data_IF_686603469063
#
_entry.id   IF_686603469063
#
_cell.length_a   1.000
_cell.length_b   1.000
_cell.length_c   1.000
_cell.angle_alpha   90.00
_cell.angle_beta   90.00
_cell.angle_gamma   90.00
#
_symmetry.space_group_name_H-M   'P 1'
#
loop_
_entity.id
_entity.type
_entity.pdbx_description
1 polymer ?
#
# COMPACT_ATOMS: atom_id res chain seq x y z
N UNK A 1 -5.33 17.82 -8.29
CA UNK A 1 -4.61 16.66 -7.82
C UNK A 1 -4.79 15.51 -8.50
N UNK A 2 -3.65 14.72 -8.10
CA UNK A 2 -3.68 13.11 -8.62
C UNK A 2 -3.68 12.13 -7.13
N UNK A 3 -4.50 11.43 -7.82
CA UNK A 3 -4.33 10.57 -6.48
C UNK A 3 -3.85 9.40 -6.92
N UNK A 4 -3.75 7.73 -6.20
CA UNK A 4 -3.26 6.65 -7.09
C UNK A 4 -4.25 5.17 -5.92
N UNK A 5 -4.56 4.19 -6.94
CA UNK A 5 -5.14 2.74 -6.74
C UNK A 5 -3.59 2.44 -6.97
N UNK A 6 -3.49 1.45 -5.75
CA UNK A 6 -1.86 1.23 -5.31
C UNK A 6 -2.18 -0.52 -4.31
N UNK A 7 -2.67 -1.32 -5.85
CA UNK A 7 -2.88 -3.24 -4.62
C UNK A 7 -1.49 -3.55 -5.22
N UNK A 8 -1.14 -4.37 -4.21
CA UNK A 8 0.14 -5.47 -4.16
C UNK A 8 -0.60 -6.53 -4.56
N UNK A 9 -0.10 -7.27 -5.59
CA UNK A 9 -0.44 -8.46 -5.88
C UNK A 9 -0.16 -9.89 -5.58
N UNK A 10 -0.10 -9.87 -4.34
CA UNK A 10 0.55 -10.50 -3.11
C UNK A 10 -1.00 -12.04 -3.14
N UNK A 11 -2.12 -11.94 -4.19
CA UNK A 11 -3.12 -12.22 -4.33
C UNK A 11 -4.26 -11.81 -4.21
N UNK A 12 -5.66 -12.48 -4.12
CA UNK A 12 -7.16 -11.48 -5.03
C UNK A 12 -7.17 -10.27 -4.22
N UNK A 13 -8.11 -9.45 -4.88
CA UNK A 13 -8.68 -8.21 -4.40
C UNK A 13 -9.56 -8.55 -3.71
N UNK A 14 -10.20 -7.99 -2.56
CA UNK A 14 -11.12 -8.29 -1.60
C UNK A 14 -11.97 -7.03 -1.66
N UNK A 15 -13.48 -6.89 -1.00
CA UNK A 15 -14.06 -6.01 -0.73
C UNK A 15 -13.57 -4.94 0.10
N UNK A 16 -12.90 -4.92 1.07
CA UNK A 16 -12.09 -3.99 1.45
C UNK A 16 -10.94 -3.12 0.67
N UNK A 17 -10.42 -3.84 -0.29
CA UNK A 17 -9.84 -3.26 -1.56
C UNK A 17 -10.49 -2.10 -2.90
N UNK A 18 -11.51 -2.88 -2.92
CA UNK A 18 -12.96 -2.47 -3.60
C UNK A 18 -13.76 -1.06 -2.85
N UNK A 19 -13.63 -1.07 -1.91
CA UNK A 19 -14.53 0.33 -0.66
C UNK A 19 -13.09 1.19 -1.25
N UNK A 20 -12.06 0.51 -0.77
CA UNK A 20 -10.67 1.94 -0.69
C UNK A 20 -10.69 2.33 -2.59
N UNK A 21 -10.64 1.74 -3.09
CA UNK A 21 -10.89 2.31 -4.59
C UNK A 21 -11.55 2.99 -5.56
N UNK A 22 -12.86 2.18 -4.80
CA UNK A 22 -14.11 2.83 -5.03
C UNK A 22 -14.25 4.43 -3.98
N UNK A 23 -13.63 4.80 -3.13
CA UNK A 23 -13.58 6.09 -2.45
C UNK A 23 -12.20 7.01 -2.71
N UNK A 24 -11.42 6.40 -3.51
CA UNK A 24 -10.35 6.75 -4.57
C UNK A 24 -10.76 7.50 -5.66
N UNK A 25 -11.50 6.80 -6.60
CA UNK A 25 -12.37 7.25 -7.72
C UNK A 25 -13.37 8.34 -7.45
N UNK A 26 -14.05 8.28 -6.22
CA UNK A 26 -15.00 9.39 -5.57
C UNK A 26 -14.71 11.01 -5.48
N UNK A 27 -12.87 10.41 -4.87
CA UNK A 27 -12.15 11.98 -4.77
C UNK A 27 -12.15 13.08 -6.14
N UNK A 28 -12.57 12.57 -7.17
CA UNK A 28 -12.77 13.21 -8.31
C UNK A 28 -11.21 14.06 -8.90
N UNK A 29 -10.06 13.47 -8.21
CA UNK A 29 -8.80 13.52 -8.84
C UNK A 29 -8.44 12.68 -9.91
N UNK A 30 -7.31 13.08 -10.33
CA UNK A 30 -6.80 12.10 -11.75
C UNK A 30 -6.18 11.13 -11.04
N UNK A 31 -6.66 10.16 -10.97
CA UNK A 31 -5.74 8.47 -10.79
C UNK A 31 -5.20 8.01 -11.43
N UNK A 32 -3.91 7.59 -10.65
CA UNK A 32 -2.54 6.47 -11.32
C UNK A 32 -3.05 5.13 -10.59
N UNK A 33 -3.06 4.06 -11.94
CA UNK A 33 -2.95 2.74 -10.98
C UNK A 33 -1.10 2.12 -11.07
N UNK A 34 -1.12 2.39 -9.50
CA UNK A 34 0.30 1.65 -9.66
C UNK A 34 0.23 0.30 -9.14
N UNK A 35 0.78 -0.93 -9.45
CA UNK A 35 1.09 -1.88 -9.12
C UNK A 35 1.95 -2.16 -7.93
N UNK A 36 1.90 -2.21 -6.68
CA UNK A 36 2.73 -1.91 -6.10
C UNK A 36 3.71 -3.51 -5.59
N UNK A 37 4.72 -4.06 -6.38
CA UNK A 37 5.09 -5.05 -6.75
C UNK A 37 6.49 -5.76 -6.29
N UNK A 38 6.66 -4.72 -5.05
CA UNK A 38 8.13 -5.10 -4.45
C UNK A 38 8.45 -6.42 -3.62
N UNK A 39 7.19 -6.85 -3.30
CA UNK A 39 7.51 -8.26 -2.91
C UNK A 39 7.26 -9.18 -3.76
N UNK A 40 8.45 -9.17 -4.75
CA UNK A 40 8.26 -9.94 -5.66
C UNK A 40 8.49 -11.57 -5.60
N UNK A 41 8.29 -12.64 -5.12
CA UNK A 41 8.12 -14.05 -4.65
C UNK A 41 6.48 -14.10 -4.55
N UNK A 42 5.88 -12.95 -3.68
CA UNK A 42 4.36 -13.04 -3.69
C UNK A 42 3.63 -12.74 -4.80
N UNK A 43 4.52 -12.19 -6.05
CA UNK A 43 3.62 -11.79 -7.29
C UNK A 43 3.20 -13.08 -8.13
N UNK A 44 2.21 -12.90 -8.66
CA UNK A 44 1.82 -13.72 -9.92
C UNK A 44 1.20 -12.96 -10.83
N UNK A 45 1.23 -13.84 -12.25
CA UNK A 45 0.59 -12.85 -13.43
C UNK A 45 -0.88 -13.25 -12.91
N UNK A 46 -1.36 -13.90 -12.56
CA UNK A 46 -2.49 -14.24 -12.18
C UNK A 46 -3.52 -13.26 -11.19
N UNK A 47 -2.67 -12.63 -10.89
CA UNK A 47 -3.07 -12.05 -9.49
C UNK A 47 -3.11 -10.43 -10.09
N UNK A 48 -1.80 -10.04 -10.79
CA UNK A 48 -1.80 -8.92 -11.89
C UNK A 48 -2.92 -8.72 -12.35
N UNK A 49 -3.62 -9.75 -13.46
CA UNK A 49 -3.92 -9.97 -14.34
C UNK A 49 -5.44 -10.13 -13.62
N UNK A 50 -5.96 -10.24 -12.42
CA UNK A 50 -7.19 -10.54 -11.77
C UNK A 50 -6.94 -8.76 -11.52
N UNK A 51 -6.43 -8.01 -11.03
CA UNK A 51 -6.70 -6.66 -10.57
C UNK A 51 -6.88 -5.93 -11.80
N UNK A 52 -6.79 -5.83 -13.11
CA UNK A 52 -6.96 -5.12 -14.43
C UNK A 52 -8.46 -5.79 -14.38
N UNK A 53 -9.03 -6.86 -14.28
CA UNK A 53 -10.39 -7.33 -14.63
C UNK A 53 -11.09 -7.09 -13.41
N UNK A 54 -10.85 -7.44 -12.10
CA UNK A 54 -11.53 -6.56 -11.10
C UNK A 54 -11.98 -4.78 -10.89
N UNK A 55 -10.89 -4.18 -11.48
CA UNK A 55 -10.89 -2.82 -11.83
C UNK A 55 -12.50 -2.67 -13.05
N UNK A 56 -12.00 -3.36 -13.98
CA UNK A 56 -12.98 -3.44 -15.31
C UNK A 56 -14.36 -3.81 -15.06
N UNK A 57 -14.57 -4.79 -14.42
CA UNK A 57 -16.01 -5.20 -13.55
C UNK A 57 -16.32 -4.35 -12.69
N UNK A 58 -15.47 -3.70 -11.87
CA UNK A 58 -15.96 -3.06 -10.94
C UNK A 58 -16.07 -1.03 -11.57
N UNK A 59 -16.22 -1.23 -12.77
CA UNK A 59 -16.09 -0.12 -13.39
C UNK A 59 -15.38 0.89 -13.08
N UNK A 60 -14.15 0.80 -12.32
CA UNK A 60 -13.30 1.54 -11.40
C UNK A 60 -12.56 2.09 -12.11
N UNK A 61 -12.68 3.94 -12.44
CA UNK A 61 -11.25 4.43 -13.62
C UNK A 61 -10.45 4.49 -13.48
N UNK A 62 -9.28 4.34 -13.48
CA UNK A 62 -7.66 5.11 -13.83
C UNK A 62 -6.99 5.63 -15.40
N UNK A 63 -6.15 7.00 -14.84
CA UNK A 63 -6.63 7.70 -15.57
C UNK A 63 -5.04 8.17 -16.23
N UNK A 64 -4.17 6.87 -15.72
CA UNK A 64 -2.51 7.04 -16.06
C UNK A 64 -2.24 5.85 -15.29
N UNK A 65 -1.12 4.89 -15.97
CA UNK A 65 -0.69 3.45 -15.36
C UNK A 65 -0.78 2.72 -16.65
N UNK A 66 -0.72 1.40 -16.04
CA UNK A 66 -0.63 0.14 -17.17
C UNK A 66 -1.84 -0.18 -17.54
N UNK A 67 -2.04 -0.32 -18.75
CA UNK A 67 -3.29 -0.82 -19.74
C UNK A 67 -3.76 -2.06 -19.42
N UNK A 68 -2.95 -3.00 -19.26
CA UNK A 68 -2.88 -4.35 -19.16
C UNK A 68 -1.81 -5.36 -18.50
N UNK A 69 -1.71 -6.39 -18.30
CA UNK A 69 -0.63 -7.39 -18.26
C UNK A 69 1.41 -7.19 -18.70
N UNK A 70 0.66 -7.08 -20.30
CA UNK A 70 1.83 -7.00 -21.00
C UNK A 70 2.90 -5.24 -20.10
N UNK A 71 1.86 -4.44 -20.60
CA UNK A 71 2.51 -3.06 -20.52
C UNK A 71 2.54 -2.23 -19.13
N UNK A 72 1.89 -3.45 -18.27
CA UNK A 72 2.98 -3.64 -16.79
C UNK A 72 4.30 -4.51 -16.67
N UNK A 73 4.53 -5.47 -17.02
CA UNK A 73 5.56 -5.83 -17.52
C UNK A 73 6.19 -4.88 -18.05
N UNK A 74 6.58 -4.63 -19.27
CA UNK A 74 7.25 -3.81 -19.88
C UNK A 74 7.16 -2.68 -18.82
N UNK A 75 6.62 -2.24 -18.63
CA UNK A 75 7.15 -0.33 -18.49
C UNK A 75 6.55 -0.18 -16.99
N UNK A 76 5.78 -0.48 -16.43
CA UNK A 76 5.24 -0.38 -14.84
C UNK A 76 5.42 -0.74 -13.66
N UNK A 77 6.00 -2.36 -13.85
CA UNK A 77 6.48 -2.68 -12.41
C UNK A 77 7.79 -1.89 -11.45
N UNK A 78 7.90 -1.75 -10.22
CA UNK A 78 8.23 -1.43 -9.82
C UNK A 78 9.96 -1.81 -9.73
N UNK A 79 10.42 -3.02 -10.67
CA UNK A 79 11.55 -3.29 -11.09
C UNK A 79 12.27 -1.89 -11.79
N UNK A 80 11.26 -1.47 -12.86
CA UNK A 80 11.99 -0.37 -13.96
C UNK A 80 11.92 0.67 -12.92
N UNK A 81 11.97 1.04 -11.31
CA UNK A 81 12.15 2.20 -10.55
C UNK A 81 12.77 1.74 -9.58
N UNK A 82 13.83 0.52 -9.60
CA UNK A 82 15.29 0.26 -8.44
C UNK A 82 15.50 1.12 -8.81
N UNK A 83 16.57 2.19 -9.69
CA UNK A 83 17.46 3.24 -9.68
C UNK A 83 17.00 4.19 -8.69
N UNK A 84 16.07 4.64 -8.69
CA UNK A 84 15.01 5.55 -8.10
C UNK A 84 15.04 5.32 -6.29
N UNK A 85 14.38 4.17 -6.17
CA UNK A 85 15.04 3.75 -4.50
C UNK A 85 16.39 3.29 -4.30
N UNK A 86 17.06 2.92 -4.93
CA UNK A 86 18.58 2.64 -4.60
C UNK A 86 19.36 4.11 -3.81
N UNK A 87 18.94 5.17 -5.13
CA UNK A 87 19.05 6.57 -5.12
C UNK A 87 19.20 7.28 -3.46
N UNK A 88 17.42 6.81 -3.29
CA UNK A 88 17.32 6.90 -1.79
C UNK A 88 17.70 6.23 -0.86
N UNK A 89 18.35 5.24 -0.64
CA UNK A 89 18.73 4.64 -0.42
C UNK A 89 20.04 5.21 0.01
N UNK A 90 21.01 5.14 -1.00
CA UNK A 90 22.13 5.96 -0.86
C UNK A 90 22.37 7.55 0.19
N UNK A 91 21.13 8.06 -0.41
CA UNK A 91 20.84 9.31 0.09
C UNK A 91 21.12 9.17 1.88
N UNK A 92 19.69 8.25 2.71
CA UNK A 92 20.09 8.05 3.80
C UNK A 92 21.12 7.43 4.23
N UNK A 93 22.12 6.34 3.80
CA UNK A 93 23.77 6.22 4.26
C UNK A 93 24.03 7.18 4.34
N UNK A 94 24.52 8.82 3.20
CA UNK A 94 25.24 9.50 3.60
C UNK A 94 24.65 10.01 4.54
N UNK A 95 23.97 10.49 4.85
CA UNK A 95 23.55 11.65 6.17
C UNK A 95 23.18 10.23 7.54
N UNK A 96 23.82 8.99 7.27
CA UNK A 96 24.19 8.63 8.68
C UNK A 96 22.73 8.36 9.13
N UNK A 97 21.13 8.06 8.41
CA UNK A 97 20.32 7.94 8.86
C UNK A 97 19.82 6.40 9.37
N UNK A 98 20.33 5.15 8.98
CA UNK A 98 20.05 4.17 8.91
C UNK A 98 21.25 3.00 9.47
N UNK A 99 21.01 1.96 9.93
CA UNK A 99 22.20 0.89 10.37
C UNK A 99 21.57 -0.32 10.03
N UNK A 100 22.69 -1.38 10.09
CA UNK A 100 22.53 -2.76 9.20
C UNK A 100 22.19 -3.64 10.81
N UNK A 101 20.70 -4.37 10.23
CA UNK A 101 20.37 -5.10 11.39
C UNK A 101 19.99 -6.58 10.64
N UNK A 102 20.52 -7.56 11.56
CA UNK A 102 20.72 -9.09 11.16
C UNK A 102 19.51 -9.88 12.24
N UNK A 103 18.55 -9.29 13.03
CA UNK A 103 17.86 -9.77 13.52
C UNK A 103 16.59 -10.67 12.52
N UNK A 104 16.72 -12.26 13.33
CA UNK A 104 15.86 -12.92 13.01
C UNK A 104 14.33 -12.67 12.79
N UNK A 105 13.47 -13.11 12.61
CA UNK A 105 11.77 -12.85 12.27
C UNK A 105 11.79 -13.47 13.96
N UNK A 106 12.20 -14.29 14.63
CA UNK A 106 11.94 -14.87 15.75
C UNK A 106 12.64 -13.65 17.06
N UNK A 107 13.10 -13.08 16.20
CA UNK A 107 14.01 -11.76 17.38
C UNK A 107 12.56 -10.56 17.23
N UNK A 108 11.80 -10.40 16.12
CA UNK A 108 11.60 -9.17 15.52
C UNK A 108 9.82 -9.83 16.39
N UNK A 109 9.15 -9.22 17.57
CA UNK A 109 8.15 -9.78 18.01
C UNK A 109 6.73 -8.40 17.72
N UNK A 110 5.28 -9.24 17.17
CA UNK A 110 4.80 -8.05 16.60
C UNK A 110 5.24 -7.09 15.84
N UNK A 111 6.24 -7.55 14.61
CA UNK A 111 6.58 -6.24 14.13
C UNK A 111 7.57 -5.45 14.60
N UNK A 112 7.46 -5.34 15.81
CA UNK A 112 8.43 -4.49 16.91
C UNK A 112 10.22 -4.85 17.25
N UNK A 113 10.67 -3.91 16.50
CA UNK A 113 12.30 -4.46 16.71
C UNK A 113 12.59 -4.03 18.41
N UNK A 114 13.40 -4.56 18.80
CA UNK A 114 14.04 -4.83 20.32
C UNK A 114 15.40 -3.81 20.56
N UNK A 115 15.70 -3.02 19.54
CA UNK A 115 16.93 -2.10 19.63
C UNK A 115 18.12 -2.93 19.47
N UNK A 116 18.12 -4.17 19.56
CA UNK A 116 19.43 -5.25 19.47
C UNK A 116 20.79 -4.65 18.79
N UNK A 117 20.35 -4.34 17.30
CA UNK A 117 21.09 -4.20 16.56
C UNK A 117 22.04 -2.58 15.99
N UNK A 118 20.68 -1.31 16.99
CA UNK A 118 21.09 -0.19 17.17
C UNK A 118 22.59 0.32 16.91
N UNK A 119 22.81 0.19 17.96
CA UNK A 119 24.15 0.57 18.80
C UNK A 119 25.53 -0.57 18.53
N UNK A 120 25.40 -1.59 17.57
CA UNK A 120 26.22 -2.37 17.35
C UNK A 120 27.09 -2.09 16.06
N UNK A 121 26.70 -1.05 15.61
CA UNK A 121 27.60 -0.63 14.26
C UNK A 121 28.13 -1.62 12.95
N UNK A 122 27.05 -2.54 13.09
CA UNK A 122 27.21 -3.67 12.12
C UNK A 122 27.16 -2.76 10.79
N UNK A 123 28.55 -3.37 9.85
CA UNK A 123 28.72 -2.73 8.39
C UNK A 123 27.51 -2.82 7.55
N UNK A 124 26.81 -1.59 6.87
CA UNK A 124 25.71 -1.56 5.89
C UNK A 124 25.70 -2.48 4.69
N UNK A 125 27.22 -3.20 4.75
CA UNK A 125 27.12 -3.91 3.52
C UNK A 125 27.21 -5.46 3.64
N UNK A 126 26.54 -6.14 4.81
CA UNK A 126 27.00 -7.04 5.34
C UNK A 126 25.60 -8.15 4.70
N UNK A 127 26.18 -9.34 4.35
CA UNK A 127 25.17 -10.03 3.11
C UNK A 127 23.85 -10.52 4.04
N UNK A 128 23.05 -10.49 4.21
CA UNK A 128 21.93 -10.70 4.73
C UNK A 128 21.03 -9.68 5.76
N UNK A 129 21.62 -8.64 5.87
CA UNK A 129 21.30 -7.84 6.91
C UNK A 129 20.15 -6.68 6.25
N UNK A 130 19.00 -6.42 7.25
CA UNK A 130 18.22 -5.19 6.24
C UNK A 130 18.81 -4.06 6.78
N UNK A 131 18.52 -2.95 6.26
CA UNK A 131 18.84 -1.28 6.67
C UNK A 131 17.44 -1.00 7.39
N UNK A 132 17.75 -0.88 8.63
CA UNK A 132 17.04 0.16 9.36
C UNK A 132 17.04 1.85 9.03
N UNK A 133 15.64 2.48 9.27
CA UNK A 133 15.66 3.92 9.55
C UNK A 133 16.52 4.28 11.62
N UNK A 134 16.86 4.78 11.44
CA UNK A 134 17.40 5.23 12.90
C UNK A 134 15.70 6.26 13.00
N UNK A 135 15.16 5.59 13.81
CA UNK A 135 13.85 6.75 14.31
C UNK A 135 14.16 7.61 15.90
N UNK A 136 13.67 8.86 15.67
CA UNK A 136 14.02 9.83 16.94
C UNK A 136 13.05 10.29 17.15
N UNK A 137 11.59 10.06 16.77
CA UNK A 137 10.19 10.94 16.50
C UNK A 137 9.61 9.84 17.49
N UNK A 138 7.86 10.25 18.07
CA UNK A 138 7.04 9.09 18.52
C UNK A 138 6.42 8.67 17.64
N UNK A 139 7.02 7.10 16.98
CA UNK A 139 6.05 6.66 16.26
C UNK A 139 5.77 5.54 16.93
N UNK A 140 4.41 5.00 16.42
CA UNK A 140 4.13 3.44 17.05
C UNK A 140 5.35 2.60 17.09
N UNK A 141 4.64 1.75 17.88
CA UNK A 141 6.16 0.87 18.51
C UNK A 141 6.28 -0.21 17.19
N UNK A 142 5.57 -0.34 16.72
CA UNK A 142 5.63 -1.16 15.25
C UNK A 142 6.53 -0.36 13.96
N UNK A 143 6.44 0.88 14.37
CA UNK A 143 7.11 1.70 13.38
C UNK A 143 8.41 2.35 13.68
N UNK A 144 8.80 1.92 14.99
CA UNK A 144 9.71 2.22 15.28
C UNK A 144 11.30 1.52 14.79
N UNK A 145 12.04 2.54 14.40
CA UNK A 145 13.46 2.02 13.74
C UNK A 145 13.12 1.02 12.39
N UNK A 146 11.79 1.44 11.76
CA UNK A 146 11.31 0.58 10.75
C UNK A 146 12.20 0.18 9.60
N UNK A 147 12.34 -1.03 8.36
CA UNK A 147 13.09 -1.29 7.63
C UNK A 147 12.98 -0.84 6.44
N UNK A 148 13.84 -0.39 5.82
CA UNK A 148 14.27 1.08 4.75
C UNK A 148 14.32 -0.27 3.24
N UNK A 149 15.77 -1.04 3.94
CA UNK A 149 15.91 -2.47 2.49
C UNK A 149 16.10 -3.32 3.38
N UNK A 150 15.06 -4.56 2.60
CA UNK A 150 14.92 -5.37 3.20
C UNK A 150 16.37 -6.48 3.10
N UNK A 151 16.23 -7.90 4.24
CA UNK A 151 17.79 -8.54 3.63
C UNK A 151 18.05 -9.26 2.48
N UNK A 152 17.00 -9.35 1.43
CA UNK A 152 16.96 -9.63 0.02
C UNK A 152 18.04 -8.36 -0.90
N UNK A 153 17.84 -7.26 -0.08
CA UNK A 153 18.92 -6.05 -1.02
C UNK A 153 17.51 -5.38 -1.60
N UNK A 154 16.38 -5.50 -1.53
CA UNK A 154 15.12 -4.84 -2.36
C UNK A 154 14.45 -3.67 -1.33
N UNK A 155 14.40 -2.69 -1.87
CA UNK A 155 13.63 -1.76 -0.98
C UNK A 155 12.39 -2.03 -0.07
N UNK A 156 12.10 -1.71 0.90
CA UNK A 156 10.82 -1.93 1.69
C UNK A 156 9.55 -1.27 1.23
N UNK A 157 8.51 -1.55 1.53
CA UNK A 157 7.23 -0.96 1.21
C UNK A 157 7.14 0.56 1.74
N UNK A 158 8.12 1.25 2.96
CA UNK A 158 7.89 2.34 3.44
C UNK A 158 8.64 3.02 2.18
N UNK A 159 9.68 2.70 1.86
CA UNK A 159 10.83 3.22 0.89
C UNK A 159 9.97 3.50 -0.42
N UNK A 160 9.84 2.41 -0.78
CA UNK A 160 9.08 2.38 -2.40
C UNK A 160 7.74 3.43 -2.44
N UNK A 161 6.98 3.34 -1.55
CA UNK A 161 5.18 3.74 -1.45
C UNK A 161 6.05 5.34 -1.25
N UNK A 162 7.28 5.92 -0.52
CA UNK A 162 7.32 7.57 -0.69
C UNK A 162 7.93 7.59 -1.74
N UNK A 163 9.18 7.19 -2.37
CA UNK A 163 9.66 7.32 -3.73
C UNK A 163 8.88 7.04 -4.93
N UNK A 164 8.04 6.24 -4.73
CA UNK A 164 7.07 6.03 -6.02
C UNK A 164 5.46 7.49 -5.98
N UNK A 165 5.36 7.51 -4.95
CA UNK A 165 4.09 8.92 -4.75
C UNK A 165 4.97 10.44 -4.97
N UNK A 166 6.16 10.47 -4.76
CA UNK A 166 6.94 11.37 -5.37
C UNK A 166 7.26 11.31 -6.72
N UNK A 167 7.52 9.98 -7.44
CA UNK A 167 8.31 10.52 -8.62
C UNK A 167 6.57 10.54 -9.45
N UNK A 168 5.86 9.55 -8.82
CA UNK A 168 4.35 10.11 -9.85
C UNK A 168 3.45 11.41 -9.75
N UNK A 169 4.36 12.23 -8.51
CA UNK A 169 3.58 13.11 -8.19
C UNK A 169 2.26 13.26 -7.49
N UNK A 170 1.53 12.42 -6.92
CA UNK A 170 0.97 12.01 -6.05
C UNK A 170 0.59 13.36 -4.63
N UNK A 171 -0.29 13.83 -4.93
CA UNK A 171 -1.21 14.77 -3.90
C UNK A 171 -2.13 14.48 -2.91
N UNK A 172 -2.46 13.61 -3.33
CA UNK A 172 -3.69 12.70 -2.62
C UNK A 172 -3.49 11.51 -2.13
N UNK A 173 -3.66 10.97 -1.18
CA UNK A 173 -3.68 9.20 -0.78
C UNK A 173 -4.83 9.12 0.03
N UNK A 174 -5.80 7.99 -0.79
CA UNK A 174 -7.05 7.52 -0.16
C UNK A 174 -6.05 5.67 0.01
N UNK A 175 -6.62 5.43 1.89
CA UNK A 175 -6.59 4.27 1.87
C UNK A 175 -7.11 3.88 2.80
N UNK A 176 -7.38 2.92 3.44
CA UNK A 176 -7.67 2.18 5.04
C UNK A 176 -6.75 2.61 6.24
N UNK A 177 -7.84 2.77 7.13
CA UNK A 177 -7.02 3.21 8.49
C UNK A 177 -6.04 2.38 9.22
N UNK A 178 -6.24 0.87 8.93
CA UNK A 178 -4.95 0.26 9.26
C UNK A 178 -3.55 0.60 8.61
N UNK A 179 -3.62 1.45 7.64
CA UNK A 179 -2.01 2.03 7.11
C UNK A 179 -1.66 3.55 7.59
N UNK A 180 -2.87 3.63 8.62
CA UNK A 180 -2.31 5.19 9.36
C UNK A 180 -0.78 5.16 10.02
N UNK A 181 -0.09 4.20 10.60
CA UNK A 181 1.06 3.63 11.00
C UNK A 181 2.46 3.59 9.99
N UNK A 182 1.87 3.48 8.99
CA UNK A 182 2.87 3.37 7.74
C UNK A 182 2.90 4.79 7.80
N UNK A 183 1.77 6.06 7.49
CA UNK A 183 1.45 7.19 7.07
C UNK A 183 2.51 7.94 7.86
N UNK A 184 2.53 7.63 9.38
CA UNK A 184 3.50 8.08 10.12
C UNK A 184 5.21 8.36 9.94
N UNK A 185 4.98 6.70 9.40
CA UNK A 185 6.57 6.25 9.49
C UNK A 185 7.06 7.01 8.59
N UNK A 186 6.17 7.09 6.73
CA UNK A 186 6.78 7.78 5.16
C UNK A 186 6.92 9.34 5.65
N UNK A 187 6.34 9.83 6.18
CA UNK A 187 6.17 11.27 6.64
C UNK A 187 7.42 11.62 7.35
N UNK A 188 7.82 10.49 8.66
CA UNK A 188 9.66 11.36 8.66
C UNK A 188 10.27 10.52 8.16
N UNK A 189 10.41 9.37 7.33
CA UNK A 189 11.27 8.91 6.08
C UNK A 189 11.23 10.15 4.95
N UNK A 190 10.28 10.98 4.61
CA UNK A 190 10.25 12.04 3.66
C UNK A 190 10.84 13.26 4.14
N UNK A 191 10.92 13.43 5.58
CA UNK A 191 11.49 14.55 6.73
C UNK A 191 12.86 14.06 6.24
N UNK A 192 13.84 12.91 6.21
CA UNK A 192 14.60 12.31 6.34
C UNK A 192 15.39 12.95 5.23
N UNK A 193 14.92 12.21 4.33
CA UNK A 193 15.37 12.34 2.75
C UNK A 193 14.98 14.15 2.70
N UNK A 194 14.38 14.82 3.17
CA UNK A 194 14.51 16.76 2.87
C UNK A 194 12.91 16.92 1.95
N UNK A 195 12.65 15.73 1.50
CA UNK A 195 11.52 15.41 0.76
C UNK A 195 10.07 16.57 0.85
N UNK A 196 10.17 17.64 1.00
CA UNK A 196 9.04 18.66 1.56
C UNK A 196 7.64 18.13 0.65
N UNK A 197 8.02 17.78 -0.72
CA UNK A 197 6.28 17.29 -1.63
C UNK A 197 5.52 16.48 -1.38
N UNK A 198 6.11 15.33 -0.46
CA UNK A 198 5.67 14.22 -0.18
C UNK A 198 4.67 14.65 1.31
N UNK A 199 5.31 15.83 2.27
CA UNK A 199 4.92 16.31 3.39
C UNK A 199 3.71 17.05 3.28
N UNK A 200 3.78 17.67 1.57
CA UNK A 200 1.92 18.50 1.10
C UNK A 200 0.89 17.80 0.50
N UNK A 201 1.03 15.87 0.70
CA UNK A 201 0.34 15.53 0.71
C UNK A 201 -1.09 15.24 1.36
N UNK A 202 -2.05 15.14 0.94
CA UNK A 202 -3.18 14.87 1.73
C UNK A 202 -3.71 13.19 2.21
N UNK A 203 -3.72 12.86 3.26
CA UNK A 203 -4.10 11.71 3.50
C UNK A 203 -5.57 11.62 3.86
N UNK A 204 -6.38 10.94 3.08
CA UNK A 204 -7.61 10.27 3.90
C UNK A 204 -7.26 8.97 4.25
N UNK A 205 -7.85 8.69 5.28
CA UNK A 205 -8.02 7.01 6.01
C UNK A 205 -9.10 6.63 5.93
N UNK A 206 -10.04 5.86 5.49
CA UNK A 206 -11.16 5.33 5.76
C UNK A 206 -11.36 4.11 6.63
N UNK A 207 -12.80 3.96 7.54
CA UNK A 207 -12.86 2.80 8.16
C UNK A 207 -12.31 1.66 7.23
N UNK A 208 -12.22 0.35 8.58
CA UNK A 208 -12.01 -0.93 7.78
C UNK A 208 -13.18 -1.31 8.14
N UNK A 209 -13.98 -2.37 6.75
CA UNK A 209 -14.62 -3.31 6.67
C UNK A 209 -14.67 -4.49 7.83
N UNK A 210 -15.62 -4.70 8.77
CA UNK A 210 -15.96 -5.50 9.58
C UNK A 210 -17.14 -6.33 9.34
N UNK A 211 -16.84 -7.72 9.72
CA UNK A 211 -17.99 -8.93 9.44
C UNK A 211 -18.98 -8.57 10.49
N UNK A 212 -19.94 -9.32 10.73
CA UNK A 212 -21.30 -8.79 11.51
C UNK A 212 -20.45 -8.64 13.23
N UNK A 213 -19.83 -9.57 13.12
CA UNK A 213 -19.38 -10.06 14.48
C UNK A 213 -18.46 -8.61 14.89
N UNK A 214 -18.37 -7.63 13.97
CA UNK A 214 -17.38 -6.62 14.43
C UNK A 214 -15.60 -6.94 14.04
N UNK A 215 -15.61 -8.12 13.94
CA UNK A 215 -14.36 -8.45 13.63
C UNK A 215 -13.47 -8.18 12.38
N UNK A 216 -12.31 -8.11 11.92
CA UNK A 216 -11.68 -7.43 10.59
C UNK A 216 -11.97 -8.89 9.39
N UNK A 217 -12.11 -8.27 8.82
CA UNK A 217 -12.50 -9.17 7.39
C UNK A 217 -11.06 -9.69 7.21
N UNK A 218 -10.66 -10.89 7.11
CA UNK A 218 -9.27 -11.27 6.62
C UNK A 218 -9.17 -11.84 5.82
N UNK A 219 -7.98 -11.24 5.11
CA UNK A 219 -7.86 -12.06 4.05
C UNK A 219 -7.53 -13.22 3.73
N UNK A 220 -7.57 -14.53 4.67
CA UNK A 220 -7.40 -15.83 4.59
C UNK A 220 -8.71 -16.59 4.47
N UNK A 221 -9.96 -15.86 4.50
CA UNK A 221 -11.59 -16.28 4.25
C UNK A 221 -11.25 -16.09 2.66
N UNK A 222 -11.41 -17.49 1.98
CA UNK A 222 -11.50 -17.29 0.42
C UNK A 222 -12.68 -17.35 -0.17
N UNK A 223 -13.83 -16.87 0.69
CA UNK A 223 -15.19 -16.82 0.07
C UNK A 223 -15.28 -14.76 -0.07
N UNK A 224 -14.33 -14.23 0.15
CA UNK A 224 -14.49 -12.93 -0.27
C UNK A 224 -13.92 -11.95 -1.27
N UNK A 225 -12.99 -12.83 -1.94
CA UNK A 225 -12.36 -12.67 -2.88
C UNK A 225 -13.57 -11.56 -4.42
N UNK A 226 -13.21 -10.26 -4.37
CA UNK A 226 -13.92 -10.40 -6.01
C UNK A 226 -13.96 -11.38 -7.10
N UNK A 227 -12.45 -12.08 -7.08
CA UNK A 227 -12.50 -12.94 -7.93
C UNK A 227 -13.04 -14.14 -8.24
N UNK A 228 -13.35 -14.06 -7.01
CA UNK A 228 -14.46 -15.98 -6.65
C UNK A 228 -15.97 -15.24 -6.98
N UNK A 229 -16.35 -13.89 -6.38
CA UNK A 229 -17.67 -13.26 -6.49
C UNK A 229 -17.83 -13.35 -7.93
N UNK A 230 -17.02 -12.95 -8.53
CA UNK A 230 -16.79 -13.21 -9.90
C UNK A 230 -17.36 -14.53 -10.81
N UNK A 231 -16.87 -15.28 -10.24
CA UNK A 231 -16.66 -17.03 -10.70
C UNK A 231 -17.83 -17.47 -10.24
N UNK A 232 -18.75 -16.91 -9.15
CA UNK A 232 -20.12 -17.06 -8.90
C UNK A 232 -21.07 -16.83 -9.29
N UNK A 233 -20.83 -15.49 -10.22
CA UNK A 233 -21.82 -15.04 -11.03
C UNK A 233 -22.65 -13.53 -10.48
N UNK A 234 -21.69 -13.22 -9.49
CA UNK A 234 -21.99 -11.71 -8.90
C UNK A 234 -21.86 -10.62 -9.91
N UNK A 235 -23.25 -9.71 -9.92
CA UNK A 235 -22.80 -8.56 -10.41
C UNK A 235 -21.85 -7.40 -9.44
N UNK A 236 -21.41 -6.51 -10.09
CA UNK A 236 -21.09 -5.49 -9.77
C UNK A 236 -21.65 -4.77 -8.86
N UNK A 237 -22.79 -4.38 -8.84
CA UNK A 237 -23.64 -3.79 -8.49
C UNK A 237 -24.10 -4.92 -7.33
N UNK A 238 -24.53 -5.94 -6.74
CA UNK A 238 -23.65 -6.75 -5.74
C UNK A 238 -23.12 -6.97 -5.04
N UNK A 239 -21.41 -6.93 -5.11
CA UNK A 239 -20.72 -6.39 -4.27
C UNK A 239 -20.63 -5.12 -4.01
N UNK A 240 -20.98 -3.96 -4.38
CA UNK A 240 -21.46 -2.72 -3.98
C UNK A 240 -21.79 -2.49 -2.90
N UNK A 241 -23.73 -3.40 -3.24
CA UNK A 241 -24.46 -3.78 -2.42
C UNK A 241 -24.31 -4.22 -0.98
N UNK A 242 -23.24 -5.16 -0.73
CA UNK A 242 -22.15 -5.84 -0.08
C UNK A 242 -21.57 -5.50 0.87
N UNK A 243 -20.94 -4.28 -0.12
CA UNK A 243 -19.86 -3.25 1.03
C UNK A 243 -20.67 -2.83 1.54
N UNK A 244 -21.59 -1.46 0.93
CA UNK A 244 -22.68 -0.90 1.64
C UNK A 244 -23.16 -1.41 2.96
N UNK A 245 -23.74 -2.94 2.88
CA UNK A 245 -24.30 -3.53 4.33
C UNK A 245 -23.22 -3.32 5.28
N UNK A 246 -21.45 -4.15 4.93
CA UNK A 246 -20.75 -4.09 5.74
C UNK A 246 -20.07 -2.48 6.47
N UNK A 247 -20.48 -1.47 5.70
CA UNK A 247 -20.06 -0.04 5.85
C UNK A 247 -21.21 0.08 6.95
N UNK A 248 -22.52 -0.42 6.69
CA UNK A 248 -23.93 0.43 7.91
C UNK A 248 -23.94 1.32 7.38
N UNK A 249 -23.98 1.65 5.64
CA UNK A 249 -24.17 2.77 5.22
C UNK A 249 -26.19 2.61 5.43
N UNK A 250 -26.80 3.81 5.30
CA UNK A 250 -28.43 3.87 5.62
C UNK A 250 -28.83 3.96 3.93
N UNK A 251 -27.96 4.62 3.10
CA UNK A 251 -27.95 4.24 1.35
C UNK A 251 -27.91 2.79 0.65
N UNK A 252 -28.83 2.69 -0.63
CA UNK A 252 -28.56 1.96 -1.43
C UNK A 252 -27.12 2.13 -2.65
N UNK A 253 -26.26 1.49 -2.16
CA UNK A 253 -25.22 1.03 -2.95
C UNK A 253 -24.75 0.50 -3.99
N UNK A 254 -24.75 0.39 -5.00
CA UNK A 254 -24.68 -0.48 -6.19
C UNK A 254 -23.46 0.31 -7.14
N UNK A 255 -22.74 1.07 -6.85
CA UNK A 255 -21.56 1.46 -7.82
C UNK A 255 -20.84 2.46 -7.04
N UNK A 256 -19.32 2.13 -7.94
CA UNK A 256 -18.24 3.01 -6.98
C UNK A 256 -18.93 4.66 -6.92
N UNK A 257 -19.98 5.36 -7.54
CA UNK A 257 -20.28 6.47 -7.54
C UNK A 257 -21.33 6.62 -6.59
N UNK A 258 -22.37 5.73 -5.89
CA UNK A 258 -22.86 5.81 -4.81
C UNK A 258 -22.57 5.40 -3.80
N UNK A 259 -21.32 4.32 -3.89
CA UNK A 259 -20.33 3.94 -2.63
C UNK A 259 -19.74 5.54 -2.17
N UNK A 260 -19.21 5.85 -2.90
CA UNK A 260 -18.40 7.01 -2.53
C UNK A 260 -19.25 8.08 -2.16
N UNK A 261 -20.08 8.25 -2.64
CA UNK A 261 -21.09 9.70 -2.36
C UNK A 261 -22.01 9.31 -1.05
N UNK A 262 -22.05 8.05 -0.44
CA UNK A 262 -22.76 8.21 0.61
C UNK A 262 -21.41 7.99 1.96
N UNK A 263 -20.22 7.94 1.44
CA UNK A 263 -19.32 8.22 2.31
C UNK A 263 -18.71 9.92 3.07
N UNK A 264 -19.10 10.37 1.79
CA UNK A 264 -19.41 11.91 1.99
C UNK A 264 -20.01 12.59 2.97
N UNK A 265 -21.15 11.68 3.57
CA UNK A 265 -22.01 12.23 4.08
C UNK A 265 -22.00 11.56 5.69
N UNK A 266 -20.75 10.81 5.52
CA UNK A 266 -20.35 10.21 7.40
C UNK A 266 -19.35 11.19 7.55
#
# INVERSE_FOLDING_TARGET
>A
MKTRIAPTPSGYLHLGNALSFALTAGTGARILLRIDDMDRDRVSDAYVQDIFDTLRFLEIPWDEGPLDLEDYKKSWAQVHRLGLYHAALERLRAKNAVFACTCSRSQIKNGMYPGTCREKHIPLDTEGASWRLRTNAPLPPDMQDFVVRKKDGFPSYQLTSVVDDLHYGIDLVVRGEDLRPSTLAQQYLAQVLEEQAFSGILFLHHPLLVDMDGQKLSKSAGSTSIQAMRKEGRTAREVYGNIGRLSRLNEPVDSWRTLAAAFKGL
#
